data_IF_752271741417
#
_entry.id   IF_752271741417
#
_cell.length_a   1.000
_cell.length_b   1.000
_cell.length_c   1.000
_cell.angle_alpha   90.00
_cell.angle_beta   90.00
_cell.angle_gamma   90.00
#
_symmetry.space_group_name_H-M   'P 1'
#
loop_
_entity.id
_entity.type
_entity.pdbx_description
1 polymer ?
#
# COMPACT_ATOMS: atom_id res chain seq x y z
N UNK A 1 8.03 -27.67 15.01
CA UNK A 1 7.60 -25.99 15.20
C UNK A 1 6.68 -25.79 16.07
N UNK A 2 7.13 -24.94 17.05
CA UNK A 2 5.83 -24.63 18.04
C UNK A 2 5.50 -23.36 17.32
N UNK A 3 3.79 -23.44 17.99
CA UNK A 3 2.81 -22.65 16.78
C UNK A 3 2.80 -21.25 16.68
N UNK A 4 3.68 -20.68 17.60
CA UNK A 4 4.52 -19.80 17.34
C UNK A 4 5.11 -19.16 15.99
N UNK A 5 6.17 -20.50 15.56
CA UNK A 5 6.57 -20.09 14.26
C UNK A 5 5.94 -20.47 13.06
N UNK A 6 4.98 -20.71 13.41
CA UNK A 6 3.54 -20.79 11.80
C UNK A 6 2.83 -19.46 11.82
N UNK A 7 2.51 -18.86 13.39
CA UNK A 7 1.70 -17.53 12.88
C UNK A 7 3.20 -16.39 12.97
N UNK A 8 4.68 -16.51 13.29
CA UNK A 8 5.66 -15.38 12.20
C UNK A 8 5.23 -15.99 11.08
N UNK A 9 5.49 -16.55 10.62
CA UNK A 9 5.34 -17.17 8.88
C UNK A 9 4.05 -16.56 8.21
N UNK A 10 2.80 -16.64 8.98
CA UNK A 10 2.00 -16.19 8.36
C UNK A 10 1.81 -14.77 8.22
N UNK A 11 2.03 -14.13 9.66
CA UNK A 11 2.07 -12.69 9.59
C UNK A 11 3.02 -12.16 8.68
N UNK A 12 4.16 -12.78 8.30
CA UNK A 12 4.75 -12.27 6.97
C UNK A 12 4.29 -12.27 6.07
N UNK A 13 4.03 -13.08 5.49
CA UNK A 13 3.08 -13.15 4.40
C UNK A 13 2.18 -12.53 4.37
N UNK A 14 0.91 -11.96 5.14
CA UNK A 14 0.05 -11.35 5.35
C UNK A 14 1.06 -9.71 5.11
N UNK A 15 1.62 -9.12 5.43
CA UNK A 15 2.55 -7.93 5.21
C UNK A 15 2.56 -7.91 3.48
N UNK A 16 3.92 -9.38 3.26
CA UNK A 16 4.10 -9.54 1.50
C UNK A 16 3.38 -9.09 0.75
N UNK A 17 1.93 -10.09 0.81
CA UNK A 17 1.14 -9.78 -0.01
C UNK A 17 0.21 -8.31 0.00
N UNK A 18 -0.17 -7.97 1.39
CA UNK A 18 -0.75 -6.99 1.48
C UNK A 18 0.26 -5.74 1.00
N UNK A 19 1.32 -5.64 0.85
CA UNK A 19 2.37 -4.28 0.31
C UNK A 19 2.92 -4.63 -1.40
N UNK A 20 3.11 -5.69 -1.96
CA UNK A 20 3.71 -5.52 -3.27
C UNK A 20 2.79 -5.44 -4.15
N UNK A 21 1.65 -5.12 -4.08
CA UNK A 21 0.76 -5.20 -4.94
C UNK A 21 -0.11 -3.50 -4.84
N UNK A 22 0.31 -2.67 -3.47
CA UNK A 22 -0.39 -1.71 -3.48
C UNK A 22 1.29 -0.85 -3.89
N UNK A 23 2.15 -1.25 -3.66
CA UNK A 23 3.12 -0.56 -3.72
C UNK A 23 3.37 -0.28 -5.26
N UNK A 24 3.58 -1.00 -6.22
CA UNK A 24 3.69 -1.32 -7.65
C UNK A 24 2.59 -0.49 -7.99
N UNK A 25 1.32 -0.78 -7.59
CA UNK A 25 0.28 0.37 -8.35
C UNK A 25 0.70 2.05 -8.18
N UNK A 26 0.88 2.01 -6.65
CA UNK A 26 1.59 3.26 -6.46
C UNK A 26 2.43 4.26 -6.96
N UNK A 27 3.48 3.38 -7.04
CA UNK A 27 4.71 3.74 -8.49
C UNK A 27 4.01 4.22 -9.30
N UNK A 28 3.21 3.28 -10.07
CA UNK A 28 2.35 3.50 -11.61
C UNK A 28 1.56 4.77 -11.26
N UNK A 29 0.89 4.71 -10.62
CA UNK A 29 -0.22 6.00 -10.59
C UNK A 29 0.71 7.19 -10.29
N UNK A 30 1.72 6.98 -9.53
CA UNK A 30 2.35 8.61 -9.28
C UNK A 30 3.06 8.75 -10.60
N UNK A 31 3.62 7.90 -10.91
CA UNK A 31 4.95 8.14 -11.97
C UNK A 31 3.80 8.77 -13.56
N UNK A 32 2.67 8.10 -13.97
CA UNK A 32 1.20 8.76 -14.79
C UNK A 32 0.75 10.13 -14.42
N UNK A 33 0.94 10.67 -12.81
CA UNK A 33 0.61 11.86 -12.95
C UNK A 33 2.01 12.85 -12.62
N UNK A 34 3.15 12.71 -12.25
CA UNK A 34 4.23 13.42 -12.92
C UNK A 34 4.43 13.56 -14.62
N UNK A 35 4.23 12.90 -15.30
CA UNK A 35 4.09 12.65 -16.62
C UNK A 35 3.07 13.55 -17.07
N UNK A 36 1.99 13.61 -16.43
CA UNK A 36 0.59 14.62 -16.70
C UNK A 36 0.86 16.14 -16.42
N UNK A 37 1.62 16.19 -15.02
CA UNK A 37 1.79 17.17 -14.44
C UNK A 37 3.25 18.03 -15.43
N UNK A 38 4.37 17.32 -16.12
CA UNK A 38 4.75 17.82 -17.09
C UNK A 38 4.45 18.14 -18.18
N UNK A 39 3.47 17.60 -18.84
CA UNK A 39 2.74 18.24 -19.83
C UNK A 39 1.80 19.41 -19.57
N UNK A 40 1.60 19.51 -18.81
CA UNK A 40 -0.08 20.41 -18.06
C UNK A 40 0.62 21.12 -16.95
N UNK A 41 1.39 22.05 -16.46
CA UNK A 41 1.75 22.60 -15.45
C UNK A 41 0.34 23.08 -14.74
N UNK A 42 -0.53 23.79 -15.45
CA UNK A 42 -1.55 24.62 -14.89
C UNK A 42 -2.41 23.78 -14.35
N UNK A 43 -2.46 22.44 -14.02
CA UNK A 43 -3.35 21.46 -13.68
C UNK A 43 -2.52 20.66 -12.49
N UNK A 44 -1.28 20.90 -12.22
CA UNK A 44 -0.91 20.48 -11.04
C UNK A 44 -1.07 20.25 -10.00
N UNK A 45 -1.78 21.32 -9.18
CA UNK A 45 -3.22 21.28 -8.21
C UNK A 45 -4.12 19.89 -8.42
N UNK A 46 -4.85 20.25 -9.28
CA UNK A 46 -5.71 19.19 -9.49
C UNK A 46 -5.52 17.74 -9.43
N UNK A 47 -4.73 17.78 -10.47
CA UNK A 47 -3.43 16.21 -10.79
C UNK A 47 -2.91 15.74 -9.34
N UNK A 48 -1.91 16.93 -7.90
CA UNK A 48 -2.09 15.71 -7.03
C UNK A 48 -3.11 15.89 -6.15
N UNK A 49 -4.34 16.36 -6.52
CA UNK A 49 -5.51 15.96 -5.11
C UNK A 49 -5.94 14.85 -5.73
N UNK A 50 -6.10 14.80 -6.77
CA UNK A 50 -7.03 13.20 -7.33
C UNK A 50 -6.14 12.32 -7.13
N UNK A 51 -4.61 12.48 -7.25
CA UNK A 51 -3.17 11.20 -6.70
C UNK A 51 -3.92 10.77 -5.34
N UNK A 52 -3.94 12.15 -4.62
CA UNK A 52 -3.56 11.56 -2.89
C UNK A 52 -4.73 10.65 -3.13
N UNK A 53 -5.72 11.22 -3.44
CA UNK A 53 -6.96 10.68 -3.02
C UNK A 53 -6.95 9.17 -3.53
N UNK A 54 -6.77 9.22 -4.72
CA UNK A 54 -6.20 7.57 -5.11
C UNK A 54 -5.31 6.84 -4.35
N UNK A 55 -4.10 7.12 -4.07
CA UNK A 55 -3.01 6.80 -3.07
C UNK A 55 -4.18 6.58 -1.27
N UNK A 56 -4.66 6.90 -1.62
CA UNK A 56 -5.35 7.46 0.11
C UNK A 56 -6.13 5.98 0.37
N UNK A 57 -7.12 5.91 -0.79
CA UNK A 57 -8.07 4.46 -1.06
C UNK A 57 -7.41 3.47 -1.03
N UNK A 58 -6.06 3.34 -2.04
CA UNK A 58 -4.88 1.79 -1.83
C UNK A 58 -4.13 1.91 -0.68
N UNK A 59 -3.93 2.93 -0.18
CA UNK A 59 -3.28 2.67 1.42
C UNK A 59 -4.25 1.79 2.66
N UNK A 60 -5.60 2.31 2.06
CA UNK A 60 -6.39 2.40 2.94
C UNK A 60 -6.77 0.14 3.32
N UNK A 61 -6.52 -0.07 1.98
CA UNK A 61 -6.35 -1.50 1.62
C UNK A 61 -4.89 -2.21 2.20
N UNK A 62 -4.03 -1.51 2.02
CA UNK A 62 -2.71 -2.12 2.74
C UNK A 62 -2.96 -2.02 4.14
N UNK A 63 -3.44 -1.24 4.73
CA UNK A 63 -3.14 -1.58 6.35
C UNK A 63 -4.63 -2.15 6.64
N UNK A 64 -4.94 -3.09 5.76
CA UNK A 64 -5.37 -4.07 6.75
C UNK A 64 -4.73 -5.39 6.73
N UNK A 65 -3.78 -5.49 5.54
CA UNK A 65 -3.09 -6.38 6.12
C UNK A 65 -2.07 -6.20 6.82
N UNK A 66 -1.72 -4.96 7.29
CA UNK A 66 -1.02 -4.74 8.44
C UNK A 66 -1.36 -4.93 9.86
N UNK A 67 -3.19 -4.61 10.33
CA UNK A 67 -3.78 -5.39 10.65
C UNK A 67 -3.62 -6.53 11.38
N UNK A 68 -3.99 -7.30 10.51
CA UNK A 68 -3.92 -8.84 10.47
C UNK A 68 -2.84 -9.02 11.00
N UNK A 69 -1.35 -8.62 10.24
CA UNK A 69 -0.57 -9.04 10.72
C UNK A 69 -0.26 -8.42 12.42
N UNK A 70 -0.38 -7.51 12.28
CA UNK A 70 -0.21 -7.46 14.17
C UNK A 70 -1.14 -8.03 15.05
N UNK A 71 -2.26 -8.67 14.46
CA UNK A 71 -2.56 -9.51 15.25
C UNK A 71 -3.02 -10.72 15.02
N UNK A 72 -2.12 -11.05 14.71
CA UNK A 72 -1.51 -12.15 14.43
C UNK A 72 -0.47 -12.60 15.44
N UNK A 73 0.43 -11.54 15.38
CA UNK A 73 1.75 -11.56 16.25
C UNK A 73 1.56 -11.24 17.55
N UNK A 74 0.27 -10.65 17.72
CA UNK A 74 -0.23 -10.87 19.12
C UNK A 74 -0.59 -11.70 19.88
N UNK A 75 -0.57 -13.04 19.16
CA UNK A 75 -1.16 -14.23 19.70
C UNK A 75 0.04 -14.99 20.04
N UNK A 76 1.38 -14.63 19.62
CA UNK A 76 2.15 -15.31 19.81
C UNK A 76 2.87 -14.98 21.25
#
# INVERSE_FOLDING_TARGET
METAGLIGLAAALSITVSTIVPGWSQGKATSKAMEAIGRQPEAAGDIRTTLIVALAFMEALTIYGLLIAILLLGKI
#
